data_IF_987157383267
#
_entry.id   IF_987157383267
#
_cell.length_a   1.000
_cell.length_b   1.000
_cell.length_c   1.000
_cell.angle_alpha   90.00
_cell.angle_beta   90.00
_cell.angle_gamma   90.00
#
_symmetry.space_group_name_H-M   'P 1'
#
loop_
_entity.id
_entity.type
_entity.pdbx_description
1 polymer ?
#
# COMPACT_ATOMS: atom_id res chain seq x y z
N UNK A 1 6.66 11.37 -6.72
CA UNK A 1 7.96 11.67 -7.02
C UNK A 1 8.97 10.72 -6.71
N UNK A 2 9.90 10.10 -7.52
CA UNK A 2 11.10 8.94 -6.88
C UNK A 2 12.28 9.43 -6.98
N UNK A 3 12.86 9.03 -5.99
CA UNK A 3 14.54 9.57 -5.47
C UNK A 3 15.12 7.97 -5.92
N UNK A 4 16.80 8.25 -6.73
CA UNK A 4 17.86 7.36 -6.76
C UNK A 4 18.86 7.53 -6.31
N UNK A 5 19.68 6.69 -5.43
CA UNK A 5 20.87 7.09 -4.86
C UNK A 5 21.55 5.50 -5.13
N UNK A 6 23.05 5.58 -4.85
CA UNK A 6 23.30 4.29 -4.52
C UNK A 6 23.64 4.00 -2.91
N UNK A 7 23.33 3.24 -2.23
CA UNK A 7 23.35 3.02 -0.53
C UNK A 7 24.72 2.08 -0.54
N UNK A 8 25.28 2.26 0.65
CA UNK A 8 26.33 1.39 0.73
C UNK A 8 26.11 0.14 2.08
N UNK A 9 25.53 -0.83 1.21
CA UNK A 9 25.29 -1.80 2.39
C UNK A 9 26.83 -2.36 3.39
N UNK A 10 26.36 -2.98 4.14
CA UNK A 10 27.40 -3.84 4.93
C UNK A 10 27.04 -5.41 4.00
N UNK A 11 28.21 -5.59 3.73
CA UNK A 11 28.55 -6.84 3.14
C UNK A 11 28.80 -8.06 4.03
N UNK A 12 27.69 -8.38 3.94
CA UNK A 12 27.46 -9.52 4.88
C UNK A 12 27.57 -11.20 4.16
N UNK A 13 27.88 -10.83 3.02
CA UNK A 13 28.16 -13.00 2.35
C UNK A 13 29.24 -13.26 2.91
N UNK A 14 29.30 -14.41 3.03
CA UNK A 14 30.45 -15.74 3.40
C UNK A 14 30.49 -15.81 4.97
N UNK A 15 29.50 -14.85 5.75
CA UNK A 15 29.42 -15.06 7.23
C UNK A 15 30.88 -14.15 7.70
N UNK A 16 31.26 -12.79 6.66
CA UNK A 16 32.78 -12.18 6.84
C UNK A 16 31.59 -10.51 7.53
N UNK A 17 31.86 -10.81 9.09
CA UNK A 17 31.56 -9.33 9.37
C UNK A 17 32.14 -8.49 9.42
N UNK A 18 33.43 -7.95 8.70
CA UNK A 18 34.57 -7.65 8.83
C UNK A 18 34.35 -5.95 8.14
N UNK A 19 34.27 -5.11 8.89
CA UNK A 19 33.81 -3.47 8.04
C UNK A 19 34.72 -3.33 7.24
N UNK A 20 36.05 -3.24 7.63
CA UNK A 20 37.38 -3.03 6.75
C UNK A 20 38.03 -4.12 5.87
N UNK A 21 38.26 -3.40 5.02
CA UNK A 21 38.66 -3.86 3.61
C UNK A 21 40.22 -4.89 3.97
N UNK A 22 40.15 -6.14 3.77
CA UNK A 22 40.98 -6.88 4.04
C UNK A 22 41.24 -8.25 2.42
N UNK A 23 42.76 -7.71 2.14
CA UNK A 23 42.67 -8.63 0.54
C UNK A 23 41.62 -8.52 -0.14
N UNK A 24 40.96 -9.18 -0.56
CA UNK A 24 39.90 -9.64 -1.70
C UNK A 24 38.95 -8.77 -1.33
N UNK A 25 38.64 -8.88 0.45
CA UNK A 25 37.24 -8.62 0.88
C UNK A 25 36.97 -7.25 0.84
N UNK A 26 35.88 -6.74 -0.06
CA UNK A 26 35.10 -5.52 -0.22
C UNK A 26 34.26 -5.31 0.92
N UNK A 27 34.21 -4.53 2.39
CA UNK A 27 33.19 -4.65 3.14
C UNK A 27 31.81 -3.68 3.02
N UNK A 28 32.00 -3.03 1.65
CA UNK A 28 30.35 -2.68 1.15
C UNK A 28 29.71 -2.81 -0.20
N UNK A 29 28.69 -2.97 -0.40
CA UNK A 29 28.15 -3.16 -1.34
C UNK A 29 27.40 -1.91 -1.61
N UNK A 30 28.02 -1.38 -3.10
CA UNK A 30 27.08 -0.17 -3.21
C UNK A 30 25.64 -0.47 -4.06
N UNK A 31 24.28 -0.62 -3.86
CA UNK A 31 23.35 -0.67 -4.39
C UNK A 31 22.75 0.22 -4.82
N UNK A 32 22.04 0.55 -5.79
CA UNK A 32 21.31 1.31 -6.41
C UNK A 32 20.10 1.12 -6.25
N UNK A 33 18.97 2.17 -5.59
CA UNK A 33 17.72 2.14 -4.71
C UNK A 33 17.25 2.94 -5.28
N UNK A 34 16.15 2.85 -5.55
CA UNK A 34 14.92 3.99 -5.66
C UNK A 34 14.13 3.87 -4.66
N UNK A 35 13.52 5.05 -4.07
CA UNK A 35 12.71 5.20 -3.17
C UNK A 35 11.53 6.64 -3.59
N UNK A 36 10.13 6.25 -3.07
CA UNK A 36 9.14 7.25 -2.88
C UNK A 36 9.95 8.61 -1.97
N UNK A 37 9.64 9.55 -2.97
CA UNK A 37 10.37 11.35 -2.20
C UNK A 37 8.88 11.82 -1.73
N UNK A 38 8.44 11.94 -0.39
CA UNK A 38 7.53 12.35 0.17
C UNK A 38 6.13 12.25 -0.22
N UNK A 39 6.09 10.65 0.09
CA UNK A 39 4.91 9.89 -0.45
C UNK A 39 3.93 10.24 0.72
N UNK A 40 2.42 10.53 0.15
CA UNK A 40 1.22 10.85 1.05
C UNK A 40 -0.06 9.79 0.71
N UNK A 41 -0.44 8.73 1.43
CA UNK A 41 -1.23 7.89 1.04
C UNK A 41 -2.31 8.32 2.03
N UNK A 42 -3.23 7.94 1.08
CA UNK A 42 -4.58 7.97 1.97
C UNK A 42 -5.32 6.25 2.34
N UNK A 43 -5.39 6.10 3.24
CA UNK A 43 -6.20 4.32 4.06
C UNK A 43 -7.13 4.55 4.48
N UNK A 44 -8.01 3.52 4.03
CA UNK A 44 -9.36 3.15 4.54
C UNK A 44 -9.25 1.69 4.55
N UNK A 45 -9.96 1.70 5.99
CA UNK A 45 -10.17 0.13 6.20
C UNK A 45 -11.34 -0.11 7.01
N UNK A 46 -11.70 -1.35 7.30
CA UNK A 46 -12.47 -1.83 7.89
C UNK A 46 -12.94 -2.85 8.69
N UNK A 47 -13.14 -2.95 10.02
CA UNK A 47 -12.84 -3.73 11.19
C UNK A 47 -14.29 -4.39 11.64
N UNK A 48 -14.18 -5.69 12.11
CA UNK A 48 -15.96 -6.00 12.01
C UNK A 48 -15.48 -6.02 13.49
N UNK A 49 -14.54 -6.21 14.13
CA UNK A 49 -14.26 -6.64 15.73
C UNK A 49 -14.24 -4.86 16.10
N UNK A 50 -15.35 -4.46 17.26
CA UNK A 50 -15.91 -3.47 17.75
C UNK A 50 -14.48 -3.44 18.42
N UNK A 51 -14.03 -4.03 19.83
CA UNK A 51 -13.19 -3.74 20.89
C UNK A 51 -11.71 -3.38 20.23
N UNK A 52 -11.35 -4.04 18.89
CA UNK A 52 -10.24 -3.83 18.11
C UNK A 52 -10.41 -2.24 17.36
N UNK A 53 -11.56 -1.86 16.65
CA UNK A 53 -11.73 -0.85 16.03
C UNK A 53 -12.04 0.21 17.24
N UNK A 54 -12.80 0.17 18.38
CA UNK A 54 -12.79 1.34 19.27
C UNK A 54 -10.92 1.84 20.31
N UNK A 55 -10.49 0.46 20.10
CA UNK A 55 -8.81 0.86 20.39
C UNK A 55 -8.00 1.58 19.30
N UNK A 56 -8.00 1.12 17.92
CA UNK A 56 -7.04 1.78 16.97
C UNK A 56 -7.72 3.34 17.10
N UNK A 57 -8.99 3.45 17.00
CA UNK A 57 -9.95 4.78 16.96
C UNK A 57 -9.41 5.87 18.07
N UNK A 58 -9.01 5.47 19.39
CA UNK A 58 -8.53 5.85 20.13
C UNK A 58 -7.13 6.11 19.98
N UNK A 59 -6.84 5.47 19.38
CA UNK A 59 -4.89 5.32 19.17
C UNK A 59 -4.59 6.59 17.92
N UNK A 60 -5.28 6.20 16.99
CA UNK A 60 -5.15 7.40 15.52
C UNK A 60 -5.88 8.71 16.34
N UNK A 61 -6.91 8.90 16.88
CA UNK A 61 -7.16 10.02 17.23
C UNK A 61 -6.48 10.90 18.33
N UNK A 62 -5.29 9.97 19.70
CA UNK A 62 -4.52 10.72 20.59
C UNK A 62 -2.99 10.57 19.44
N UNK A 63 -2.68 10.39 18.51
CA UNK A 63 -1.41 10.15 18.03
C UNK A 63 -0.62 9.53 18.31
N UNK A 64 -1.19 7.96 19.02
CA UNK A 64 -0.21 7.21 19.72
C UNK A 64 -0.01 5.88 19.01
N UNK A 65 1.21 5.50 18.70
CA UNK A 65 1.62 4.18 18.17
C UNK A 65 2.16 3.05 18.86
N UNK A 66 2.26 1.98 18.96
CA UNK A 66 2.70 0.63 20.11
C UNK A 66 4.12 0.42 19.62
N UNK A 67 4.23 0.76 18.20
CA UNK A 67 5.49 0.46 17.45
C UNK A 67 5.87 2.10 16.20
N UNK A 68 6.91 2.20 15.90
CA UNK A 68 7.58 3.65 14.96
C UNK A 68 6.89 2.68 13.89
N UNK A 69 5.89 3.86 13.04
CA UNK A 69 5.68 3.63 11.43
C UNK A 69 6.88 3.90 10.79
N UNK A 70 6.70 2.85 9.80
CA UNK A 70 7.96 2.95 8.52
C UNK A 70 6.80 2.64 7.46
N UNK A 71 7.20 3.31 6.24
CA UNK A 71 6.36 2.64 4.86
C UNK A 71 7.63 1.66 4.43
N UNK A 72 7.38 0.45 4.89
CA UNK A 72 7.97 -1.01 4.22
C UNK A 72 9.23 -1.08 4.73
N UNK A 73 10.32 -0.29 4.60
CA UNK A 73 11.41 -0.59 5.62
C UNK A 73 11.63 0.11 6.87
N UNK A 74 11.90 0.07 7.97
CA UNK A 74 12.41 0.38 9.05
C UNK A 74 13.17 1.56 8.73
N UNK A 75 13.85 2.39 8.14
CA UNK A 75 15.14 3.69 8.14
C UNK A 75 13.73 4.21 7.37
N UNK A 76 12.43 4.25 6.77
CA UNK A 76 11.61 5.43 6.08
C UNK A 76 10.56 5.47 7.20
N UNK A 77 11.03 5.87 8.35
CA UNK A 77 10.17 6.56 9.04
C UNK A 77 8.44 7.35 8.49
N UNK A 78 7.44 6.85 9.36
CA UNK A 78 6.25 7.29 8.93
C UNK A 78 5.43 8.64 9.55
N UNK A 79 5.10 9.35 9.26
CA UNK A 79 4.01 9.89 10.01
C UNK A 79 2.47 9.58 9.61
N UNK A 80 1.63 10.32 10.59
CA UNK A 80 -0.24 9.64 10.24
C UNK A 80 -0.92 10.65 10.70
N UNK A 81 -1.94 11.27 10.08
CA UNK A 81 -2.80 12.17 10.61
C UNK A 81 -4.32 11.03 10.52
N UNK A 82 -5.04 11.39 11.40
CA UNK A 82 -6.34 10.87 11.82
C UNK A 82 -7.18 11.60 10.61
N UNK A 83 -8.04 11.54 9.77
CA UNK A 83 -9.19 12.20 9.09
C UNK A 83 -10.41 12.27 9.49
N UNK A 84 -10.76 10.44 10.42
CA UNK A 84 -12.09 10.15 10.24
C UNK A 84 -13.02 9.18 10.36
N UNK A 85 -14.05 9.16 10.52
CA UNK A 85 -15.10 7.92 10.08
C UNK A 85 -15.88 8.22 9.00
N UNK A 86 -16.15 7.50 8.22
CA UNK A 86 -17.09 7.67 7.24
C UNK A 86 -18.17 6.68 6.92
N UNK A 87 -19.17 6.83 6.84
CA UNK A 87 -20.29 5.47 6.18
C UNK A 87 -19.99 5.70 4.93
N UNK A 88 -19.84 4.44 4.55
CA UNK A 88 -19.79 4.00 3.18
C UNK A 88 -21.57 2.58 2.71
N UNK A 89 -22.00 2.80 1.75
CA UNK A 89 -23.00 2.23 1.25
C UNK A 89 -22.53 0.92 -0.10
N UNK A 90 -22.84 -0.13 -0.20
CA UNK A 90 -22.58 -0.83 -1.12
C UNK A 90 -22.90 -0.33 -1.76
N UNK A 91 -22.41 -1.09 -3.46
CA UNK A 91 -22.90 -0.26 -4.62
C UNK A 91 -22.93 -1.37 -5.57
N UNK A 92 -23.82 -1.30 -6.42
CA UNK A 92 -24.30 -2.72 -7.15
C UNK A 92 -23.03 -2.05 -8.51
N UNK A 93 -23.51 -2.96 -9.45
CA UNK A 93 -22.36 -2.46 -10.91
C UNK A 93 -22.44 -0.92 -10.89
N UNK A 94 -21.61 0.06 -11.28
CA UNK A 94 -21.87 1.26 -11.76
C UNK A 94 -20.70 2.07 -12.08
N UNK A 95 -20.98 3.16 -13.17
CA UNK A 95 -20.07 3.42 -13.91
C UNK A 95 -19.46 4.79 -13.03
N UNK A 96 -18.21 4.53 -13.19
CA UNK A 96 -17.73 5.82 -11.70
C UNK A 96 -15.99 5.74 -11.98
N UNK A 97 -15.36 6.53 -11.53
CA UNK A 97 -13.95 6.65 -10.75
C UNK A 97 -13.19 6.49 -9.67
N UNK A 98 -12.74 5.14 -9.42
CA UNK A 98 -11.68 4.65 -8.40
C UNK A 98 -10.68 5.66 -8.23
N UNK A 99 -10.18 6.10 -7.35
CA UNK A 99 -8.45 6.53 -6.87
C UNK A 99 -8.49 5.99 -6.23
N UNK A 100 -8.20 4.89 -5.52
CA UNK A 100 -7.85 3.49 -4.85
C UNK A 100 -7.10 2.54 -5.47
N UNK A 101 -6.53 1.24 -4.91
CA UNK A 101 -6.22 0.07 -5.44
C UNK A 101 -7.87 -0.73 -5.19
N UNK A 102 -7.73 -1.66 -6.16
CA UNK A 102 -9.00 -2.42 -6.42
C UNK A 102 -8.64 -3.70 -6.97
N UNK A 103 -9.31 -5.03 -6.68
CA UNK A 103 -8.97 -6.60 -7.26
C UNK A 103 -9.65 -6.35 -8.49
N UNK A 104 -8.68 -7.18 -9.39
CA UNK A 104 -8.83 -6.93 -10.92
C UNK A 104 -10.75 -7.29 -11.32
N UNK A 105 -11.08 -9.07 -10.09
CA UNK A 105 -12.37 -9.35 -10.19
C UNK A 105 -13.39 -7.84 -10.03
N UNK A 106 -13.31 -7.12 -9.66
CA UNK A 106 -13.82 -5.91 -8.83
C UNK A 106 -14.43 -5.18 -10.44
N UNK A 107 -13.63 -5.33 -11.37
CA UNK A 107 -13.17 -4.63 -12.42
C UNK A 107 -14.31 -5.39 -14.05
N UNK A 108 -15.27 -5.20 -14.11
CA UNK A 108 -16.52 -5.50 -15.29
C UNK A 108 -15.57 -5.91 -16.64
N UNK A 109 -15.40 -7.23 -17.14
CA UNK A 109 -13.90 -6.89 -18.16
C UNK A 109 -14.72 -5.98 -19.37
N UNK A 110 -13.51 -5.58 -19.74
CA UNK A 110 -13.66 -4.20 -21.23
C UNK A 110 -14.35 -3.16 -20.88
N UNK A 111 -14.73 -2.59 -19.29
CA UNK A 111 -15.27 -1.47 -18.96
C UNK A 111 -14.00 -0.55 -18.53
N UNK A 112 -12.61 -0.67 -18.15
CA UNK A 112 -11.93 0.03 -18.34
C UNK A 112 -11.51 0.83 -19.33
N UNK A 113 -11.86 2.59 -18.56
CA UNK A 113 -11.43 3.79 -19.33
C UNK A 113 -9.81 3.82 -19.11
N UNK A 114 -9.24 3.30 -20.28
CA UNK A 114 -7.44 3.74 -20.21
C UNK A 114 -7.11 5.04 -20.80
N UNK A 115 -6.78 6.12 -19.86
CA UNK A 115 -6.63 7.36 -20.56
C UNK A 115 -5.57 7.13 -21.25
N UNK A 116 -5.05 7.90 -22.53
CA UNK A 116 -3.55 7.97 -22.93
C UNK A 116 -2.32 8.59 -22.17
N UNK A 117 -1.46 7.90 -21.74
CA UNK A 117 -0.54 7.91 -20.82
C UNK A 117 -0.69 7.97 -19.40
N UNK A 118 -1.72 6.83 -19.32
CA UNK A 118 -1.88 6.27 -18.01
C UNK A 118 -0.58 4.98 -17.70
N UNK A 119 -0.12 5.15 -16.40
CA UNK A 119 0.44 3.50 -16.10
C UNK A 119 -0.30 2.97 -14.71
N UNK A 120 -0.79 1.97 -15.44
CA UNK A 120 -1.70 0.77 -15.13
C UNK A 120 -0.10 -0.03 -14.55
N UNK A 121 -0.64 -0.29 -12.89
CA UNK A 121 -0.02 -1.66 -12.55
C UNK A 121 -0.38 -2.53 -12.12
N UNK A 122 -0.32 -3.64 -12.19
CA UNK A 122 -1.20 -5.02 -11.91
C UNK A 122 -0.03 -5.78 -10.89
N UNK A 123 -0.63 -6.03 -9.41
CA UNK A 123 0.18 -6.91 -8.45
C UNK A 123 -0.79 -8.01 -7.92
N UNK A 124 0.26 -9.45 -7.76
CA UNK A 124 -0.43 -10.29 -6.99
C UNK A 124 -0.12 -9.87 -5.50
N UNK A 125 -0.84 -9.61 -5.04
CA UNK A 125 -0.66 -9.24 -3.29
C UNK A 125 -1.76 -10.60 -2.08
N UNK A 126 -0.87 -10.44 -0.93
CA UNK A 126 -2.04 -11.22 -0.16
C UNK A 126 -2.90 -10.35 0.42
N UNK A 127 -4.09 -10.73 0.50
CA UNK A 127 -5.32 -10.47 1.19
C UNK A 127 -6.00 -11.13 2.18
N UNK A 128 -5.47 -12.53 2.51
CA UNK A 128 -5.93 -13.10 3.85
C UNK A 128 -4.68 -14.09 3.84
N UNK A 129 -4.46 -13.81 5.02
CA UNK A 129 -3.50 -14.74 5.80
C UNK A 129 -3.68 -15.19 7.22
N UNK A 130 -3.12 -16.43 7.77
CA UNK A 130 -3.50 -17.07 9.18
C UNK A 130 -2.18 -16.33 10.32
N UNK A 131 -1.79 -16.06 11.42
CA UNK A 131 -1.79 -16.01 12.50
C UNK A 131 -0.15 -15.67 12.60
N UNK A 132 0.30 -17.03 12.02
CA UNK A 132 1.73 -17.77 11.67
C UNK A 132 2.04 -16.94 10.24
N UNK A 133 1.33 -16.33 10.02
CA UNK A 133 1.78 -15.19 8.88
C UNK A 133 1.51 -16.66 6.99
N UNK A 134 1.40 -17.14 6.80
CA UNK A 134 0.96 -18.39 6.06
C UNK A 134 -0.02 -17.18 4.88
N UNK A 135 0.15 -17.17 3.66
CA UNK A 135 -1.24 -16.86 2.82
C UNK A 135 -1.92 -17.64 2.51
N UNK A 136 -3.10 -17.60 2.88
CA UNK A 136 -4.29 -19.05 2.11
C UNK A 136 -4.98 -17.87 0.90
N UNK A 137 -4.68 -16.66 0.83
CA UNK A 137 -5.39 -16.18 -0.82
C UNK A 137 -4.49 -14.86 -1.05
N UNK A 138 -4.36 -14.83 -2.38
CA UNK A 138 -3.99 -13.93 -3.34
C UNK A 138 -5.10 -12.91 -3.87
N UNK A 139 -4.76 -12.25 -4.30
CA UNK A 139 -5.51 -11.47 -5.30
C UNK A 139 -4.81 -10.69 -6.34
N UNK A 140 -5.18 -10.43 -7.37
CA UNK A 140 -4.90 -9.45 -8.61
C UNK A 140 -5.19 -8.12 -8.27
N UNK A 141 -4.36 -7.27 -8.06
CA UNK A 141 -4.73 -5.63 -7.57
C UNK A 141 -4.37 -5.18 -9.08
N UNK A 142 -5.24 -3.79 -8.99
CA UNK A 142 -4.80 -3.12 -10.20
C UNK A 142 -4.60 -1.64 -9.49
N UNK A 143 -3.89 -0.69 -9.94
CA UNK A 143 -4.10 0.56 -9.52
C UNK A 143 -3.00 1.31 -10.70
N UNK A 144 -3.43 2.84 -10.56
CA UNK A 144 -2.54 3.78 -11.11
C UNK A 144 -1.17 4.30 -10.21
N UNK A 145 -0.45 4.44 -11.33
CA UNK A 145 1.09 4.70 -10.46
C UNK A 145 1.46 6.24 -9.88
N UNK A 146 0.68 6.92 -10.29
CA UNK A 146 0.48 8.63 -9.65
C UNK A 146 -0.94 8.91 -8.79
N UNK A 147 -1.68 7.65 -8.71
CA UNK A 147 -2.74 8.03 -7.95
C UNK A 147 -3.80 8.57 -8.05
N UNK A 148 -3.72 8.71 -9.89
CA UNK A 148 -5.22 9.23 -10.77
C UNK A 148 -6.00 8.37 -11.21
N UNK A 149 -7.51 8.78 -10.92
CA UNK A 149 -8.38 8.25 -10.73
C UNK A 149 -8.74 7.32 -12.26
N UNK A 150 -8.87 5.81 -12.04
CA UNK A 150 -9.56 5.31 -12.82
C UNK A 150 -11.00 5.21 -13.51
N UNK A 151 -11.48 5.18 -14.36
CA UNK A 151 -13.15 5.20 -14.62
C UNK A 151 -13.12 3.62 -15.48
N UNK A 152 -14.41 3.16 -14.88
CA UNK A 152 -14.66 1.67 -15.42
C UNK A 152 -16.24 1.85 -15.01
N UNK A 153 -16.97 0.20 -15.35
CA UNK A 153 -17.68 -0.63 -14.48
C UNK A 153 -17.31 -1.42 -13.48
N UNK A 154 -17.33 -1.43 -12.69
CA UNK A 154 -17.21 -1.53 -11.39
C UNK A 154 -17.80 -2.06 -10.14
N UNK A 155 -18.24 -3.50 -9.66
CA UNK A 155 -18.58 -4.50 -8.89
C UNK A 155 -18.13 -4.60 -7.26
N UNK A 156 -18.82 -4.25 -6.13
CA UNK A 156 -18.44 -4.82 -4.97
C UNK A 156 -17.28 -3.74 -4.41
N UNK A 157 -17.95 -2.66 -5.00
CA UNK A 157 -17.18 -1.48 -4.64
C UNK A 157 -18.20 -0.88 -3.47
N UNK A 158 -17.38 0.51 -2.60
CA UNK A 158 -18.17 0.87 -1.51
C UNK A 158 -17.90 2.81 -1.69
N UNK A 159 -19.10 3.35 -1.32
CA UNK A 159 -19.43 4.57 -2.02
C UNK A 159 -19.77 5.30 -0.32
N UNK A 160 -19.03 6.28 -0.52
CA UNK A 160 -19.19 7.25 0.58
C UNK A 160 -20.56 8.59 0.38
N UNK A 161 -20.90 9.54 1.25
CA UNK A 161 -21.69 10.42 0.72
C UNK A 161 -21.21 11.51 0.31
N UNK A 162 -20.11 11.73 -0.25
CA UNK A 162 -19.20 12.60 -0.87
C UNK A 162 -18.99 12.21 -2.03
N UNK A 163 -19.08 10.89 -3.09
CA UNK A 163 -19.00 10.35 -3.91
C UNK A 163 -17.45 9.58 -4.55
N UNK A 164 -17.00 9.47 -2.88
CA UNK A 164 -15.29 8.18 -3.01
C UNK A 164 -15.51 7.40 -2.91
N UNK A 165 -15.66 6.55 -3.69
CA UNK A 165 -15.75 5.07 -4.55
C UNK A 165 -14.14 4.45 -3.50
N UNK A 166 -14.62 3.19 -3.14
CA UNK A 166 -12.98 2.59 -2.27
C UNK A 166 -13.76 0.88 -2.48
N UNK A 167 -12.25 0.57 -2.79
CA UNK A 167 -13.17 -0.88 -2.63
C UNK A 167 -12.33 -1.68 -1.53
N UNK A 168 -13.00 -2.27 -0.82
CA UNK A 168 -12.46 -3.47 0.52
C UNK A 168 -11.82 -4.92 0.16
N UNK A 169 -10.82 -5.19 0.61
CA UNK A 169 -10.36 -6.85 0.38
C UNK A 169 -11.28 -7.78 1.33
#
# INVERSE_FOLDING_TARGET
KKIRMGLNYINTKENKWIPIKKGSHNPRSQIPVEFLYEPVFRIYFNIEDTDIRERLKSFLQHHKSYFTLSLGLSELLANYSYVGEAEFTPMSEERTAISSVFAASALVPGELEIPAGVKLYKEKVPVHMTPERVVERYEDVIFEGEGRPLKGLFRNCWVNKEGKMVYFF
#
